data_IF_961147104087
#
_entry.id   IF_961147104087
#
_cell.length_a   1.000
_cell.length_b   1.000
_cell.length_c   1.000
_cell.angle_alpha   90.00
_cell.angle_beta   90.00
_cell.angle_gamma   90.00
#
_symmetry.space_group_name_H-M   'P 1'
#
loop_
_entity.id
_entity.type
_entity.pdbx_description
1 polymer ?
#
# COMPACT_ATOMS: atom_id res chain seq x y z
N UNK A 1 3.38 12.13 9.15
CA UNK A 1 4.32 11.70 8.85
C UNK A 1 3.85 10.20 8.20
N UNK A 2 4.82 10.15 6.45
CA UNK A 2 4.22 8.93 5.93
C UNK A 2 5.31 7.75 6.94
N UNK A 3 4.40 6.49 7.31
CA UNK A 3 4.56 5.22 7.43
C UNK A 3 5.53 4.43 6.75
N UNK A 4 6.28 4.40 6.69
CA UNK A 4 7.79 3.68 5.70
C UNK A 4 7.65 2.51 6.25
N UNK A 5 7.81 1.37 5.85
CA UNK A 5 8.51 -0.12 6.35
C UNK A 5 9.88 -0.66 5.47
N UNK A 6 10.51 -0.81 5.60
CA UNK A 6 11.71 -2.01 4.90
C UNK A 6 11.51 -3.18 4.90
N UNK A 7 11.91 -4.02 3.95
CA UNK A 7 11.27 -5.53 3.69
C UNK A 7 12.61 -5.58 2.80
N UNK A 8 13.73 -6.24 2.69
CA UNK A 8 14.97 -6.62 2.02
C UNK A 8 15.35 -5.38 1.30
N UNK A 9 15.50 -5.32 -0.18
CA UNK A 9 15.48 -4.15 -0.74
C UNK A 9 14.30 -3.61 -1.19
N UNK A 10 13.27 -3.52 -0.76
CA UNK A 10 12.02 -2.80 -1.14
C UNK A 10 11.44 -2.16 0.31
N UNK A 11 10.89 -0.95 -0.02
CA UNK A 11 10.37 0.20 0.86
C UNK A 11 9.09 0.29 0.34
N UNK A 12 7.87 -0.19 1.38
CA UNK A 12 6.50 -0.09 1.56
C UNK A 12 5.90 1.34 2.21
N UNK A 13 5.10 2.06 1.31
CA UNK A 13 4.85 3.19 1.64
C UNK A 13 3.35 2.87 1.75
N UNK A 14 2.34 3.24 3.14
CA UNK A 14 1.27 3.51 3.37
C UNK A 14 0.67 4.28 2.96
N UNK A 15 -0.02 4.24 1.61
CA UNK A 15 -0.83 5.69 0.71
C UNK A 15 -2.36 5.81 1.10
N UNK A 16 -2.65 6.81 0.37
CA UNK A 16 -4.17 6.98 0.36
C UNK A 16 -3.96 7.70 -1.03
N UNK A 17 -5.34 7.91 -1.86
CA UNK A 17 -5.35 8.65 -3.03
C UNK A 17 -7.05 9.00 -2.22
N UNK A 18 -7.30 10.58 -2.70
CA UNK A 18 -8.52 10.54 -2.69
C UNK A 18 -9.49 10.47 -4.23
N UNK A 19 -10.93 9.70 -3.55
CA UNK A 19 -11.70 9.56 -4.57
C UNK A 19 -12.66 9.84 -4.33
N UNK A 20 -13.38 10.89 -5.22
CA UNK A 20 -14.93 11.28 -4.94
C UNK A 20 -15.16 11.62 -3.83
N UNK A 21 -14.41 12.47 -2.84
CA UNK A 21 -14.85 12.80 -1.56
C UNK A 21 -14.54 11.53 -0.48
N UNK A 22 -13.91 10.56 -1.16
CA UNK A 22 -13.59 9.61 0.09
C UNK A 22 -12.26 9.20 0.12
N UNK A 23 -11.40 8.54 0.67
CA UNK A 23 -9.88 8.27 0.56
C UNK A 23 -10.17 6.78 0.53
N UNK A 24 -9.32 6.61 -0.81
CA UNK A 24 -8.83 5.02 -1.46
C UNK A 24 -7.51 4.56 -0.26
N UNK A 25 -7.08 3.28 0.23
CA UNK A 25 -6.08 2.86 0.36
C UNK A 25 -5.34 2.36 -0.18
N UNK A 26 -3.72 2.16 -0.46
CA UNK A 26 -3.12 1.75 -1.34
C UNK A 26 -1.32 1.56 -0.10
N UNK A 27 -1.02 0.59 -1.44
CA UNK A 27 0.49 0.17 -0.68
C UNK A 27 1.12 0.64 -1.78
N UNK A 28 2.45 1.23 -1.93
CA UNK A 28 3.55 1.45 -2.77
C UNK A 28 4.85 0.78 -2.34
N UNK A 29 5.11 -0.06 -2.87
CA UNK A 29 6.27 -0.94 -3.23
C UNK A 29 7.43 -0.25 -4.04
N UNK A 30 8.38 0.34 -3.31
CA UNK A 30 9.02 1.01 -4.07
C UNK A 30 11.04 0.43 -3.56
N UNK A 31 11.83 0.55 -4.57
CA UNK A 31 13.46 0.23 -4.24
C UNK A 31 13.69 1.58 -3.22
N UNK A 32 14.94 1.52 -3.04
CA UNK A 32 15.43 2.99 -2.14
C UNK A 32 15.81 3.61 -3.61
N UNK A 33 15.43 4.92 -3.12
CA UNK A 33 16.15 5.59 -4.49
C UNK A 33 14.85 6.29 -5.04
N UNK A 34 13.40 5.57 -4.55
CA UNK A 34 12.02 6.20 -4.56
C UNK A 34 11.39 6.09 -5.94
N UNK A 35 11.72 4.52 -6.70
CA UNK A 35 11.44 4.38 -8.04
C UNK A 35 10.36 3.59 -7.60
N UNK A 36 8.88 3.63 -7.57
CA UNK A 36 8.05 2.61 -7.62
C UNK A 36 7.70 1.78 -8.45
N UNK A 37 7.41 0.21 -7.94
CA UNK A 37 7.12 -0.54 -8.98
C UNK A 37 6.26 -1.23 -8.92
N UNK A 38 5.47 -1.21 -7.72
CA UNK A 38 4.14 -1.74 -7.93
C UNK A 38 3.19 -0.74 -6.81
N UNK A 39 2.21 -0.73 -7.05
CA UNK A 39 0.93 -0.46 -6.18
C UNK A 39 -0.64 -1.31 -6.36
N UNK A 40 -0.53 -1.13 -4.88
CA UNK A 40 -1.76 -2.59 -4.79
C UNK A 40 -2.73 -1.78 -3.72
N UNK A 41 -3.70 -1.98 -4.61
CA UNK A 41 -5.61 -1.09 -4.06
C UNK A 41 -5.85 -2.09 -3.03
N UNK A 42 -5.96 -1.99 -2.12
CA UNK A 42 -6.39 -2.20 -0.83
C UNK A 42 -8.10 -3.02 -1.03
N UNK A 43 -8.45 -4.21 -0.12
CA UNK A 43 -9.72 -4.30 -1.36
C UNK A 43 -11.01 -3.61 -0.52
N UNK A 44 -11.18 -2.36 0.57
CA UNK A 44 -12.29 -1.68 0.78
C UNK A 44 -12.21 -0.63 -0.10
N UNK A 45 -13.78 -0.36 -0.85
CA UNK A 45 -13.96 0.51 -1.62
C UNK A 45 -13.54 1.74 -1.30
N UNK A 46 -13.33 2.50 -0.35
CA UNK A 46 -13.30 3.90 0.47
C UNK A 46 -13.48 3.92 1.83
N UNK A 47 -12.81 5.24 2.16
CA UNK A 47 -13.27 5.33 3.62
C UNK A 47 -13.68 6.97 3.45
N UNK A 48 -14.65 7.44 4.38
CA UNK A 48 -14.90 8.96 4.41
C UNK A 48 -14.13 9.56 5.45
N UNK A 49 -13.33 8.91 5.91
CA UNK A 49 -12.18 9.80 7.06
C UNK A 49 -10.83 9.54 6.63
N UNK A 50 -10.10 10.39 6.20
CA UNK A 50 -8.52 10.35 5.88
C UNK A 50 -8.00 9.74 6.90
N UNK A 51 -8.10 9.65 7.73
CA UNK A 51 -7.28 8.86 8.97
C UNK A 51 -7.36 7.59 9.41
N UNK A 52 -8.74 7.29 8.83
CA UNK A 52 -8.90 5.86 9.00
C UNK A 52 -8.11 5.22 7.88
N UNK A 53 -8.92 5.38 6.48
CA UNK A 53 -8.03 5.44 5.09
C UNK A 53 -6.16 4.91 5.63
N UNK A 54 -5.62 5.84 6.26
CA UNK A 54 -4.54 6.13 6.90
C UNK A 54 -3.77 4.97 7.38
N UNK A 55 -4.94 4.86 8.48
CA UNK A 55 -4.48 3.91 9.53
C UNK A 55 -4.81 2.23 9.45
N UNK A 56 -5.85 1.81 8.27
CA UNK A 56 -6.21 0.85 7.57
C UNK A 56 -4.87 0.46 6.62
N UNK A 57 -4.42 1.40 5.43
CA UNK A 57 -2.94 1.31 5.19
C UNK A 57 -2.08 0.80 5.28
N UNK A 58 -1.68 1.55 6.62
CA UNK A 58 -0.76 0.79 7.46
C UNK A 58 -0.81 -0.41 8.74
N UNK A 59 -1.83 -0.83 8.99
CA UNK A 59 -2.07 -2.05 9.57
C UNK A 59 -1.95 -3.39 8.35
N UNK A 60 -2.67 -3.09 7.33
CA UNK A 60 -2.26 -3.84 6.10
C UNK A 60 -0.83 -4.17 5.50
N UNK A 61 -0.04 -3.09 5.52
CA UNK A 61 1.39 -2.69 5.22
C UNK A 61 2.11 -3.79 6.34
N UNK A 62 1.54 -3.72 7.47
CA UNK A 62 2.63 -5.06 8.49
C UNK A 62 2.34 -6.05 8.73
N UNK A 63 1.06 -6.30 8.15
CA UNK A 63 0.59 -7.62 7.24
C UNK A 63 1.42 -8.41 6.02
N UNK A 64 1.48 -7.37 5.47
CA UNK A 64 2.39 -7.77 4.01
C UNK A 64 3.86 -8.79 4.41
N UNK A 65 3.46 -9.13 3.34
CA UNK A 65 5.20 -9.96 3.03
C UNK A 65 5.56 -9.59 2.01
N UNK A 66 6.74 -9.76 1.44
CA UNK A 66 7.39 -9.04 -0.27
C UNK A 66 8.29 -10.27 -0.59
N UNK A 67 7.75 -10.48 -1.80
CA UNK A 67 8.72 -11.45 -3.03
C UNK A 67 9.98 -10.75 -3.09
N UNK A 68 10.59 -11.86 -3.56
CA UNK A 68 12.03 -11.51 -4.53
C UNK A 68 11.76 -10.72 -5.62
N UNK A 69 10.67 -10.52 -6.21
CA UNK A 69 10.43 -9.53 -7.51
C UNK A 69 9.48 -8.15 -6.70
N UNK A 70 9.52 -7.99 -5.49
CA UNK A 70 8.89 -6.82 -5.07
C UNK A 70 7.30 -7.27 -5.08
N UNK A 71 6.63 -8.35 -5.24
CA UNK A 71 4.97 -8.54 -5.25
C UNK A 71 4.89 -8.53 -3.37
N UNK A 72 3.78 -7.96 -3.12
CA UNK A 72 3.12 -8.38 -1.92
C UNK A 72 2.29 -9.23 -1.91
N UNK A 73 2.32 -10.29 -0.90
CA UNK A 73 1.69 -11.65 -0.67
C UNK A 73 0.48 -11.13 0.98
N UNK A 74 -0.55 -11.62 1.56
CA UNK A 74 -1.10 -11.56 2.17
C UNK A 74 -2.36 -12.53 1.81
N UNK A 75 -2.79 -13.07 2.58
CA UNK A 75 -3.99 -13.87 3.10
C UNK A 75 -5.18 -13.27 2.45
N UNK A 76 -5.52 -12.25 3.09
CA UNK A 76 -6.15 -11.12 1.94
C UNK A 76 -5.85 -10.67 0.93
N UNK A 77 -5.39 -10.50 -0.06
CA UNK A 77 -4.48 -9.63 -1.16
C UNK A 77 -5.05 -10.36 -2.78
N UNK A 78 -5.96 -9.54 -3.49
CA UNK A 78 -6.06 -9.42 -5.13
C UNK A 78 -4.93 -8.44 -5.30
N UNK A 79 -4.33 -8.61 -6.11
CA UNK A 79 -3.30 -7.59 -6.79
C UNK A 79 -4.10 -6.84 -8.08
N UNK A 80 -4.19 -5.88 -8.16
CA UNK A 80 -4.14 -4.74 -9.25
C UNK A 80 -3.49 -4.43 -10.05
N UNK A 81 -2.92 -4.65 -11.16
CA UNK A 81 -1.73 -4.50 -11.97
C UNK A 81 -1.93 -2.87 -12.16
N UNK A 82 -0.55 -2.14 -11.87
CA UNK A 82 -0.41 -0.41 -12.42
C UNK A 82 -0.50 -0.24 -13.68
N UNK A 83 -1.25 0.67 -14.69
CA UNK A 83 -1.09 0.88 -15.94
C UNK A 83 0.24 1.75 -15.93
#
# INVERSE_FOLDING_TARGET
>A
MASIRHVGDYQLTAHITPNDGRFASEILVSRPGGLTLYRYDLPVAAFADRRAAYDYARQWMAACTVSADGRLSNDSLHASHAA
#
